data_IF_036432842386
#
_entry.id   IF_036432842386
#
_cell.length_a   1.000
_cell.length_b   1.000
_cell.length_c   1.000
_cell.angle_alpha   90.00
_cell.angle_beta   90.00
_cell.angle_gamma   90.00
#
_symmetry.space_group_name_H-M   'P 1'
#
loop_
_entity.id
_entity.type
_entity.pdbx_description
1 polymer ?
#
# COMPACT_ATOMS: atom_id res chain seq x y z
N UNK A 1 -48.21 -43.93 38.26
CA UNK A 1 -48.96 -44.83 36.81
C UNK A 1 -49.32 -43.77 36.23
N UNK A 2 -48.54 -43.91 34.74
CA UNK A 2 -49.13 -43.40 33.31
C UNK A 2 -47.95 -42.88 32.59
N UNK A 3 -47.01 -44.02 31.96
CA UNK A 3 -46.17 -43.35 31.23
C UNK A 3 -47.13 -43.14 29.51
N UNK A 4 -46.40 -42.25 28.52
CA UNK A 4 -47.43 -41.87 27.59
C UNK A 4 -45.99 -41.72 26.70
N UNK A 5 -46.15 -42.30 25.24
CA UNK A 5 -44.84 -42.86 24.60
C UNK A 5 -44.63 -41.41 23.89
N UNK A 6 -43.79 -40.97 23.34
CA UNK A 6 -42.62 -41.10 22.05
C UNK A 6 -43.11 -40.23 20.77
N UNK A 7 -42.74 -39.43 20.41
CA UNK A 7 -42.45 -39.47 18.55
C UNK A 7 -41.37 -38.53 18.17
N UNK A 8 -40.33 -39.38 17.99
CA UNK A 8 -38.99 -39.28 17.47
C UNK A 8 -39.40 -38.63 16.24
N UNK A 9 -39.09 -37.42 15.36
CA UNK A 9 -38.81 -37.01 14.19
C UNK A 9 -38.31 -36.77 13.48
N UNK A 10 -37.91 -37.97 12.84
CA UNK A 10 -36.17 -38.16 11.86
C UNK A 10 -36.40 -37.47 10.92
N UNK A 11 -35.64 -36.38 10.75
CA UNK A 11 -35.19 -35.10 9.60
C UNK A 11 -34.79 -36.10 8.76
N UNK A 12 -34.76 -36.73 7.50
CA UNK A 12 -33.86 -37.01 6.42
C UNK A 12 -33.70 -35.82 5.53
N UNK A 13 -32.50 -35.77 5.64
CA UNK A 13 -32.23 -34.75 4.41
C UNK A 13 -30.54 -35.86 3.87
N UNK A 14 -31.51 -36.24 2.82
CA UNK A 14 -30.91 -36.76 1.40
C UNK A 14 -29.56 -36.27 1.21
N UNK A 15 -28.59 -37.13 1.12
CA UNK A 15 -27.24 -37.11 0.76
C UNK A 15 -27.31 -37.15 -0.94
N UNK A 16 -26.96 -36.01 -1.50
CA UNK A 16 -27.04 -36.30 -2.97
C UNK A 16 -25.57 -36.19 -3.66
N UNK A 17 -24.98 -37.33 -3.90
CA UNK A 17 -23.61 -37.71 -4.28
C UNK A 17 -23.63 -36.53 -6.10
N UNK A 18 -23.12 -35.63 -5.75
CA UNK A 18 -22.49 -34.57 -6.93
C UNK A 18 -21.19 -35.14 -7.44
N UNK A 19 -21.00 -36.18 -8.05
CA UNK A 19 -19.89 -36.70 -8.87
C UNK A 19 -19.14 -36.03 -9.60
N UNK A 20 -17.87 -35.46 -9.47
CA UNK A 20 -16.90 -34.19 -10.16
C UNK A 20 -17.30 -34.14 -11.50
N UNK A 21 -17.69 -33.05 -11.83
CA UNK A 21 -16.62 -32.48 -13.19
C UNK A 21 -15.83 -31.25 -13.02
N UNK A 22 -14.87 -31.82 -13.20
CA UNK A 22 -13.58 -30.64 -13.34
C UNK A 22 -13.88 -30.03 -14.94
N UNK A 23 -13.85 -28.81 -14.60
CA UNK A 23 -13.79 -28.00 -15.99
C UNK A 23 -13.12 -26.86 -15.52
N UNK A 24 -11.58 -26.54 -15.77
CA UNK A 24 -11.55 -25.48 -15.98
C UNK A 24 -12.05 -24.47 -16.21
N UNK A 25 -11.85 -23.04 -15.39
CA UNK A 25 -12.20 -21.80 -15.83
C UNK A 25 -11.04 -21.25 -14.48
N UNK A 26 -10.12 -21.33 -14.96
CA UNK A 26 -8.96 -20.05 -14.67
C UNK A 26 -9.57 -18.77 -14.95
N UNK A 27 -10.52 -18.49 -13.95
CA UNK A 27 -11.11 -16.86 -14.11
C UNK A 27 -9.58 -16.39 -13.09
N UNK A 28 -8.86 -15.56 -13.70
CA UNK A 28 -7.96 -14.58 -13.15
C UNK A 28 -8.25 -13.74 -11.75
N UNK A 29 -8.75 -14.65 -10.79
CA UNK A 29 -9.36 -14.18 -9.43
C UNK A 29 -8.01 -13.64 -8.77
N UNK A 30 -7.80 -11.83 -8.61
CA UNK A 30 -6.77 -11.34 -8.34
C UNK A 30 -6.85 -11.83 -6.93
N UNK A 31 -5.21 -12.26 -6.67
CA UNK A 31 -4.98 -12.44 -4.97
C UNK A 31 -5.15 -11.30 -4.72
N UNK A 32 -6.13 -11.49 -3.84
CA UNK A 32 -5.66 -9.69 -2.86
C UNK A 32 -4.75 -10.59 -1.68
N UNK A 33 -4.13 -9.34 -1.96
CA UNK A 33 -2.76 -9.47 -1.48
C UNK A 33 -2.90 -9.42 0.14
N UNK A 34 -2.91 -10.90 0.70
CA UNK A 34 -2.44 -10.97 2.02
C UNK A 34 -1.99 -10.18 2.59
N UNK A 35 -1.43 -9.35 3.69
CA UNK A 35 -0.87 -8.02 3.95
C UNK A 35 0.00 -9.17 4.51
N UNK A 36 0.68 -9.83 3.97
CA UNK A 36 1.87 -11.04 4.73
C UNK A 36 3.25 -9.83 5.69
N UNK A 37 3.33 -10.10 7.22
CA UNK A 37 3.89 -9.06 7.75
C UNK A 37 5.52 -9.58 7.26
N UNK A 38 6.11 -9.67 6.10
CA UNK A 38 6.91 -9.61 5.20
C UNK A 38 7.66 -8.22 5.73
N UNK A 39 8.69 -7.26 6.30
CA UNK A 39 8.95 -6.37 6.86
C UNK A 39 10.47 -5.89 6.13
N UNK A 40 10.01 -6.44 4.62
CA UNK A 40 11.27 -5.71 3.87
C UNK A 40 11.40 -4.78 3.97
N UNK A 41 12.83 -3.73 4.26
CA UNK A 41 12.94 -2.48 4.45
C UNK A 41 13.45 -2.06 3.14
N UNK A 42 12.98 -1.56 2.41
CA UNK A 42 13.40 -0.70 1.33
C UNK A 42 14.23 0.54 1.70
N UNK A 43 15.52 0.64 1.41
CA UNK A 43 16.58 2.07 1.92
C UNK A 43 16.64 2.40 0.75
N UNK A 44 16.09 3.92 0.71
CA UNK A 44 16.58 4.48 -0.13
C UNK A 44 17.37 6.13 0.16
N UNK A 45 18.59 6.59 -0.04
CA UNK A 45 19.31 7.48 -0.31
C UNK A 45 18.62 8.88 -0.84
N UNK A 46 18.59 9.51 0.12
CA UNK A 46 17.63 10.97 -0.17
C UNK A 46 18.75 11.88 -0.35
N UNK A 47 17.98 12.82 -1.20
CA UNK A 47 18.63 14.56 -1.98
C UNK A 47 17.34 15.45 -1.66
N UNK A 48 17.36 16.30 -0.62
CA UNK A 48 17.10 17.34 -0.77
C UNK A 48 17.41 18.57 -1.09
N UNK A 49 16.93 19.11 -1.90
CA UNK A 49 17.44 20.61 -2.89
C UNK A 49 19.03 20.57 -2.99
N UNK A 50 19.26 19.34 -3.76
CA UNK A 50 20.70 19.41 -4.39
C UNK A 50 21.69 18.40 -3.53
N UNK A 51 20.99 18.76 -2.10
CA UNK A 51 22.32 18.52 -0.89
C UNK A 51 21.90 16.53 -0.61
N UNK A 52 23.13 15.92 -0.86
CA UNK A 52 22.23 14.43 0.33
C UNK A 52 22.00 14.90 1.86
N UNK A 53 20.79 14.23 2.20
CA UNK A 53 19.90 14.22 3.33
C UNK A 53 20.07 12.70 4.16
N UNK A 54 19.65 12.33 4.96
CA UNK A 54 19.53 11.15 5.88
C UNK A 54 18.58 10.79 4.66
N UNK A 55 19.00 9.24 4.82
CA UNK A 55 18.61 8.38 4.07
C UNK A 55 17.19 7.68 4.61
N UNK A 56 16.22 7.61 3.41
CA UNK A 56 14.25 7.01 3.99
C UNK A 56 14.73 5.40 4.31
N UNK A 57 13.99 4.97 4.89
CA UNK A 57 13.32 3.80 5.23
C UNK A 57 12.16 3.51 4.97
N UNK A 58 11.89 2.75 4.16
CA UNK A 58 9.97 2.27 4.22
C UNK A 58 10.18 1.25 4.00
N UNK A 59 9.08 -0.11 4.53
CA UNK A 59 8.54 -0.98 4.66
C UNK A 59 7.68 -1.31 3.20
N UNK A 60 8.81 -1.50 2.56
CA UNK A 60 8.18 -2.02 1.46
C UNK A 60 9.00 -3.12 0.41
N UNK A 61 8.81 -4.17 -0.43
CA UNK A 61 9.56 -5.37 -1.53
C UNK A 61 8.91 -4.40 -2.86
N UNK A 62 10.27 -3.79 -3.53
CA UNK A 62 10.33 -3.71 -4.73
C UNK A 62 10.75 -4.40 -5.46
N UNK A 63 10.93 -6.22 -5.13
CA UNK A 63 11.41 -7.03 -5.86
C UNK A 63 10.26 -7.67 -6.47
N UNK A 64 9.03 -7.51 -6.48
CA UNK A 64 7.77 -7.90 -7.09
C UNK A 64 7.19 -6.87 -8.01
N UNK A 65 7.41 -5.61 -7.93
CA UNK A 65 7.04 -4.71 -8.80
C UNK A 65 6.99 -3.90 -7.71
N UNK A 66 5.67 -2.68 -8.12
CA UNK A 66 5.47 -1.34 -7.06
C UNK A 66 3.78 -1.25 -7.28
N UNK A 67 2.78 -1.38 -6.39
CA UNK A 67 1.57 -1.08 -5.93
C UNK A 67 1.35 0.44 -6.09
N UNK A 68 0.08 1.18 -5.98
CA UNK A 68 -0.30 2.29 -6.59
C UNK A 68 -0.13 2.89 -4.90
N UNK A 69 -0.72 2.15 -3.51
CA UNK A 69 -0.09 2.02 -2.22
C UNK A 69 1.13 1.80 -1.71
N UNK A 70 1.89 1.43 -2.46
CA UNK A 70 3.62 0.99 -1.73
C UNK A 70 3.90 2.97 -2.55
N UNK A 71 3.73 2.93 -3.89
CA UNK A 71 4.31 4.32 -3.97
C UNK A 71 3.72 4.96 -3.07
N UNK A 72 2.44 5.55 -2.73
CA UNK A 72 2.30 6.28 -1.62
C UNK A 72 2.80 6.38 -0.36
N UNK A 73 2.65 5.11 0.16
CA UNK A 73 3.94 4.97 1.18
C UNK A 73 5.27 5.41 0.97
N UNK A 74 5.85 5.14 -0.01
CA UNK A 74 7.19 6.03 -0.19
C UNK A 74 6.95 7.34 -0.15
N UNK A 75 6.09 7.98 -0.58
CA UNK A 75 6.12 9.14 -1.05
C UNK A 75 5.54 9.98 0.23
N UNK A 76 4.73 9.17 1.26
CA UNK A 76 4.37 9.69 2.38
C UNK A 76 5.54 9.55 3.11
N UNK A 77 6.29 8.19 3.86
CA UNK A 77 7.27 8.61 4.73
C UNK A 77 8.47 9.32 4.11
N UNK A 78 8.53 10.07 2.61
CA UNK A 78 9.51 10.44 2.31
C UNK A 78 9.59 12.08 2.91
N UNK A 79 7.78 12.44 2.48
CA UNK A 79 7.39 13.60 2.92
C UNK A 79 7.70 14.13 4.08
N UNK A 80 7.08 12.81 5.55
CA UNK A 80 7.32 12.95 6.41
C UNK A 80 8.64 13.22 7.39
N UNK A 81 10.20 12.29 6.72
CA UNK A 81 11.36 12.18 6.89
C UNK A 81 11.54 13.68 6.23
N UNK A 82 11.52 14.68 5.49
CA UNK A 82 12.14 15.88 5.00
C UNK A 82 11.42 16.69 6.10
N UNK A 83 10.16 17.01 6.48
CA UNK A 83 9.39 18.03 6.59
C UNK A 83 8.86 17.99 8.40
N UNK A 84 8.99 17.08 8.68
CA UNK A 84 8.72 16.63 9.99
C UNK A 84 6.74 16.19 10.03
N UNK A 85 6.31 15.68 11.08
CA UNK A 85 5.31 15.27 11.64
C UNK A 85 4.39 16.59 11.68
N UNK A 86 5.35 17.95 12.00
CA UNK A 86 4.00 19.09 12.22
C UNK A 86 4.03 20.09 10.63
N UNK A 87 4.51 19.57 9.46
CA UNK A 87 3.59 20.06 8.62
C UNK A 87 1.89 18.87 8.05
N UNK A 88 1.21 20.01 8.20
CA UNK A 88 0.20 19.77 7.08
C UNK A 88 0.57 19.65 5.64
N UNK A 89 -0.02 18.37 4.65
CA UNK A 89 0.08 18.53 3.43
C UNK A 89 -0.84 17.50 2.44
N UNK A 90 -1.25 17.78 1.31
CA UNK A 90 -2.16 17.38 0.30
C UNK A 90 -1.32 16.47 -0.54
N UNK A 91 -1.22 14.78 -1.24
CA UNK A 91 -0.88 14.34 -2.09
C UNK A 91 -1.80 15.42 -3.28
N UNK A 92 -1.48 16.19 -4.22
CA UNK A 92 -2.19 16.42 -5.62
C UNK A 92 -1.99 15.38 -6.44
N UNK A 93 -0.77 15.09 -6.98
CA UNK A 93 -0.60 14.06 -7.77
C UNK A 93 0.50 12.91 -7.52
N UNK A 94 0.26 12.12 -7.78
CA UNK A 94 1.11 10.47 -7.80
C UNK A 94 0.85 9.75 -8.55
N UNK A 95 2.18 9.48 -9.35
CA UNK A 95 2.24 8.71 -10.96
C UNK A 95 3.82 7.72 -10.97
N UNK A 96 3.34 6.78 -10.90
CA UNK A 96 3.89 5.08 -11.38
C UNK A 96 4.75 5.25 -12.46
N UNK A 97 5.28 5.28 -13.03
CA UNK A 97 5.80 4.95 -14.40
C UNK A 97 6.91 4.27 -14.83
N UNK A 98 7.17 2.70 -15.25
CA UNK A 98 8.05 2.28 -14.92
C UNK A 98 8.79 2.05 -14.45
N UNK A 99 9.67 2.02 -13.64
CA UNK A 99 10.95 2.16 -12.23
C UNK A 99 11.07 3.65 -11.67
N UNK A 100 10.26 4.39 -12.13
CA UNK A 100 9.81 6.26 -11.47
C UNK A 100 8.88 6.39 -10.86
N UNK A 101 8.73 7.02 -9.50
CA UNK A 101 7.66 7.32 -9.11
C UNK A 101 7.60 9.25 -9.13
N UNK A 102 6.83 9.66 -9.20
CA UNK A 102 6.63 11.07 -9.19
C UNK A 102 5.79 11.39 -8.56
N UNK A 103 5.84 12.05 -7.19
CA UNK A 103 4.62 12.75 -6.35
C UNK A 103 4.83 14.03 -6.30
N UNK A 104 3.96 14.79 -6.10
CA UNK A 104 3.79 16.23 -6.32
C UNK A 104 2.45 16.83 -4.73
N UNK A 105 3.28 17.47 -3.76
CA UNK A 105 2.21 17.49 -2.23
C UNK A 105 1.98 19.32 -2.38
N UNK A 106 0.98 19.80 -1.93
CA UNK A 106 1.03 21.05 -1.38
C UNK A 106 1.19 20.65 -0.13
N UNK A 107 1.68 21.47 0.78
CA UNK A 107 1.82 21.70 2.37
C UNK A 107 1.62 23.36 2.58
N UNK A 108 1.71 22.95 3.82
CA UNK A 108 2.19 24.31 4.73
C UNK A 108 2.29 23.49 6.45
N UNK A 109 2.44 24.80 7.59
CA UNK A 109 2.59 24.76 8.62
C UNK A 109 1.10 24.85 8.99
N UNK A 110 -0.08 25.27 8.83
CA UNK A 110 -1.51 25.30 8.76
C UNK A 110 -2.32 25.13 7.55
N UNK A 111 -3.40 25.39 7.81
CA UNK A 111 -4.27 25.77 6.30
C UNK A 111 -4.24 27.07 5.51
N UNK A 112 -3.83 28.13 6.24
CA UNK A 112 -3.77 29.26 5.65
C UNK A 112 -2.14 29.37 5.07
N UNK A 113 -1.15 28.47 4.89
CA UNK A 113 -0.27 28.21 4.55
C UNK A 113 -0.25 27.10 3.67
N UNK A 114 -1.25 26.56 3.15
CA UNK A 114 -1.11 25.21 2.22
C UNK A 114 -0.72 25.70 0.88
N UNK A 115 0.38 26.32 0.70
CA UNK A 115 0.75 27.11 -0.69
C UNK A 115 2.19 26.94 -1.26
N UNK A 116 2.61 26.12 -0.10
CA UNK A 116 4.24 26.15 -0.14
C UNK A 116 3.85 24.26 -1.27
N UNK A 117 5.12 24.09 -1.96
CA UNK A 117 5.77 23.00 -2.95
C UNK A 117 6.28 21.73 -2.41
N UNK A 118 6.02 20.65 -2.74
CA UNK A 118 7.19 19.82 -1.76
C UNK A 118 7.07 18.52 -3.26
N UNK A 119 8.21 19.06 -4.41
CA UNK A 119 8.26 17.64 -5.58
C UNK A 119 8.90 16.53 -4.39
N UNK A 120 8.54 14.88 -5.49
CA UNK A 120 9.41 14.29 -5.46
C UNK A 120 9.58 13.07 -6.51
N UNK A 121 10.59 12.89 -6.99
CA UNK A 121 11.06 11.72 -7.81
C UNK A 121 12.02 11.07 -6.95
N UNK A 122 11.45 9.42 -7.28
CA UNK A 122 12.05 8.24 -7.01
C UNK A 122 12.13 7.21 -8.10
N UNK A 123 13.88 7.03 -8.26
CA UNK A 123 14.38 6.14 -9.03
C UNK A 123 14.47 4.76 -8.10
N UNK A 124 13.95 3.74 -8.79
CA UNK A 124 13.71 2.56 -8.23
C UNK A 124 15.02 1.78 -8.47
N UNK A 125 15.55 1.96 -9.39
CA UNK A 125 16.54 0.71 -9.71
C UNK A 125 17.68 1.36 -9.31
N UNK A 126 17.87 2.63 -8.77
CA UNK A 126 19.38 3.25 -8.29
C UNK A 126 18.82 3.59 -6.73
N UNK A 127 17.44 3.40 -6.23
CA UNK A 127 17.33 3.79 -4.91
C UNK A 127 17.35 4.72 -4.20
N UNK A 128 17.30 5.95 -5.34
CA UNK A 128 17.32 7.47 -4.90
C UNK A 128 15.67 8.07 -4.52
N UNK A 129 16.20 8.69 -4.18
CA UNK A 129 15.11 9.90 -3.90
C UNK A 129 15.16 11.10 -4.14
N UNK A 130 15.19 11.84 -4.63
CA UNK A 130 15.51 13.32 -5.28
C UNK A 130 13.62 14.06 -4.16
N UNK A 131 14.36 15.36 -3.84
CA UNK A 131 13.11 16.23 -3.26
C UNK A 131 13.40 17.85 -3.69
N UNK A 132 12.35 18.08 -3.88
CA UNK A 132 12.73 20.11 -4.19
C UNK A 132 11.25 20.20 -3.57
N UNK A 133 11.65 21.51 -2.78
CA UNK A 133 10.97 22.00 -1.81
C UNK A 133 10.92 23.46 -1.80
N UNK A 134 9.94 24.17 -1.19
CA UNK A 134 10.51 25.82 -0.92
C UNK A 134 10.98 25.72 0.26
N UNK A 135 11.21 27.04 1.04
CA UNK A 135 12.25 27.44 1.87
C UNK A 135 10.90 27.95 2.85
#
# INVERSE_FOLDING_TARGET
MKRTVLVVSLMLVIVIPFSAYALAIFDDVPTEKHPDDSSDMTLFMAVVNGVRSEDVYVPVDIGDGLTDEEAELIAETTFTTVLGHNSIHRLDTLTLKEAQITAHYSWGYNENDLGHVFDIIVDLITLQITVSHCF
#
